data_IF_302863198866
#
_entry.id   IF_302863198866
#
_cell.length_a   1.000
_cell.length_b   1.000
_cell.length_c   1.000
_cell.angle_alpha   90.00
_cell.angle_beta   90.00
_cell.angle_gamma   90.00
#
_symmetry.space_group_name_H-M   'P 1'
#
loop_
_entity.id
_entity.type
_entity.pdbx_description
1 polymer ?
#
# COMPACT_ATOMS: atom_id res chain seq x y z
N UNK A 1 17.24 6.83 -8.98
CA UNK A 1 17.03 6.19 -7.89
C UNK A 1 15.33 5.17 -8.04
N UNK A 2 15.42 4.05 -8.65
CA UNK A 2 14.88 3.12 -9.31
C UNK A 2 13.46 2.81 -8.85
N UNK A 3 12.33 3.12 -8.54
CA UNK A 3 10.75 2.89 -8.52
C UNK A 3 10.61 1.77 -8.45
N UNK A 4 11.61 0.78 -9.47
CA UNK A 4 11.49 -0.52 -10.05
C UNK A 4 12.92 -1.59 -9.42
N UNK A 5 13.00 -1.16 -8.24
CA UNK A 5 13.45 -2.04 -6.96
C UNK A 5 13.04 -2.97 -6.62
N UNK A 6 12.47 -3.98 -7.57
CA UNK A 6 12.28 -5.03 -7.43
C UNK A 6 13.25 -5.75 -5.85
N UNK A 7 12.58 -5.47 -4.98
CA UNK A 7 13.07 -6.11 -3.13
C UNK A 7 12.89 -7.28 -3.77
N UNK A 8 13.20 -8.58 -3.27
CA UNK A 8 12.82 -10.30 -3.56
C UNK A 8 11.83 -10.26 -1.91
N UNK A 9 10.69 -10.05 -2.70
CA UNK A 9 9.98 -10.23 -1.42
C UNK A 9 9.84 -11.23 -0.49
N UNK A 10 10.23 -12.14 -1.35
CA UNK A 10 9.84 -14.05 -0.80
C UNK A 10 11.59 -14.09 -0.72
N UNK A 11 11.43 -15.60 0.23
CA UNK A 11 13.00 -16.22 -0.12
C UNK A 11 12.60 -17.27 -1.16
N UNK A 12 11.35 -17.26 -1.47
CA UNK A 12 11.25 -18.63 -2.80
C UNK A 12 11.49 -17.63 -4.32
N UNK A 13 11.92 -18.70 -5.52
CA UNK A 13 11.18 -17.89 -6.65
C UNK A 13 10.18 -17.37 -6.96
N UNK A 14 10.00 -16.05 -7.15
CA UNK A 14 8.53 -15.54 -7.59
C UNK A 14 9.08 -14.76 -8.89
N UNK A 15 7.34 -14.38 -9.60
CA UNK A 15 7.31 -13.86 -10.89
C UNK A 15 7.85 -12.51 -10.56
N UNK A 16 7.68 -11.71 -9.54
CA UNK A 16 8.43 -10.79 -9.07
C UNK A 16 9.87 -10.60 -8.77
N UNK A 17 10.27 -11.69 -8.28
CA UNK A 17 12.16 -11.78 -8.57
C UNK A 17 12.67 -12.27 -10.02
N UNK A 18 11.86 -13.26 -11.11
CA UNK A 18 11.84 -13.31 -12.42
C UNK A 18 11.64 -11.81 -12.77
N UNK A 19 10.95 -11.20 -12.67
CA UNK A 19 10.82 -9.49 -13.62
C UNK A 19 11.89 -8.69 -12.66
N UNK A 20 11.98 -8.75 -12.47
CA UNK A 20 13.20 -7.94 -11.19
C UNK A 20 14.81 -8.11 -12.16
N UNK A 21 15.00 -9.34 -12.21
CA UNK A 21 16.28 -9.60 -12.38
C UNK A 21 16.48 -9.57 -14.60
N UNK A 22 15.03 -9.81 -14.93
CA UNK A 22 15.00 -8.92 -16.52
C UNK A 22 15.08 -7.85 -16.37
N UNK A 23 14.29 -7.09 -15.59
CA UNK A 23 14.57 -5.51 -15.58
C UNK A 23 16.00 -5.11 -15.35
N UNK A 24 16.69 -5.69 -14.41
CA UNK A 24 17.81 -5.29 -14.47
C UNK A 24 19.18 -5.84 -15.15
N UNK A 25 18.70 -6.67 -16.19
CA UNK A 25 19.47 -7.30 -17.03
C UNK A 25 19.31 -7.30 -18.50
N UNK A 26 18.49 -8.50 -18.84
CA UNK A 26 17.44 -8.19 -20.18
C UNK A 26 17.21 -6.87 -20.82
N UNK A 27 16.28 -5.94 -19.74
CA UNK A 27 15.55 -4.86 -19.98
C UNK A 27 16.22 -3.52 -19.89
N UNK A 28 17.30 -3.62 -19.14
CA UNK A 28 18.29 -2.72 -19.23
C UNK A 28 18.82 -1.90 -20.72
N UNK A 29 18.83 -0.77 -20.23
CA UNK A 29 19.38 -0.18 -21.97
C UNK A 29 20.55 -0.12 -22.33
N UNK A 30 21.54 -0.46 -20.72
CA UNK A 30 22.68 -0.41 -21.49
C UNK A 30 23.16 -2.00 -21.66
N UNK A 31 22.84 -3.06 -20.66
CA UNK A 31 22.90 -4.31 -21.02
C UNK A 31 22.20 -4.87 -23.01
N UNK A 32 21.00 -4.37 -22.90
CA UNK A 32 20.31 -4.52 -24.23
C UNK A 32 21.22 -4.17 -25.76
N UNK A 33 21.54 -2.76 -25.57
CA UNK A 33 22.28 -2.37 -25.96
C UNK A 33 23.60 -3.21 -26.72
N UNK A 34 24.33 -3.47 -25.40
CA UNK A 34 26.13 -3.75 -25.61
C UNK A 34 25.86 -5.57 -26.19
N UNK A 35 24.22 -6.41 -25.62
CA UNK A 35 23.99 -7.44 -26.41
C UNK A 35 23.61 -7.82 -27.88
N UNK A 36 22.94 -6.73 -27.87
CA UNK A 36 22.46 -6.63 -29.49
C UNK A 36 23.17 -6.31 -30.51
N UNK A 37 24.09 -5.14 -30.17
CA UNK A 37 25.26 -5.08 -30.77
C UNK A 37 26.39 -6.16 -31.13
N UNK A 38 26.68 -6.91 -30.23
CA UNK A 38 27.30 -8.18 -30.33
C UNK A 38 26.46 -9.04 -30.99
N UNK A 39 25.30 -9.05 -30.91
CA UNK A 39 24.33 -10.32 -31.76
C UNK A 39 24.49 -10.07 -33.39
N UNK A 40 24.28 -9.06 -33.34
CA UNK A 40 24.72 -8.36 -34.86
C UNK A 40 26.08 -8.46 -35.51
N UNK A 41 26.92 -8.02 -34.49
CA UNK A 41 28.82 -8.62 -34.97
C UNK A 41 28.86 -10.04 -35.45
N UNK A 42 28.11 -10.90 -34.60
CA UNK A 42 28.11 -12.37 -34.25
C UNK A 42 27.04 -13.08 -36.17
N UNK A 43 25.74 -12.37 -36.05
CA UNK A 43 25.24 -12.41 -37.34
C UNK A 43 25.39 -12.40 -38.29
N UNK A 44 26.01 -10.97 -38.57
CA UNK A 44 25.77 -10.15 -39.86
C UNK A 44 24.39 -9.64 -40.64
N UNK A 45 23.32 -9.98 -40.09
CA UNK A 45 22.06 -9.64 -40.14
C UNK A 45 21.96 -7.94 -40.72
N UNK A 46 20.87 -7.67 -41.05
CA UNK A 46 20.40 -6.38 -41.40
C UNK A 46 20.74 -5.35 -39.59
N UNK A 47 21.40 -4.27 -39.35
CA UNK A 47 21.81 -3.57 -38.30
C UNK A 47 20.60 -3.30 -37.90
N UNK A 48 19.31 -2.70 -38.47
CA UNK A 48 17.90 -2.21 -38.13
C UNK A 48 17.44 -3.22 -37.52
N UNK A 49 17.12 -4.81 -37.65
CA UNK A 49 16.43 -5.09 -36.54
C UNK A 49 16.87 -5.52 -35.38
N UNK A 50 18.18 -5.02 -35.26
CA UNK A 50 19.20 -5.03 -33.56
C UNK A 50 18.56 -4.10 -32.61
N UNK A 51 18.38 -2.57 -33.89
CA UNK A 51 18.10 -0.91 -32.80
C UNK A 51 16.71 -1.02 -32.20
N UNK A 52 16.34 -1.71 -32.88
CA UNK A 52 14.31 -1.37 -32.85
C UNK A 52 14.15 -1.87 -30.93
N UNK A 53 14.78 -3.06 -30.31
CA UNK A 53 14.52 -3.37 -28.98
C UNK A 53 14.96 -2.50 -28.23
N UNK A 54 16.21 -2.15 -28.76
CA UNK A 54 17.07 -1.15 -27.31
C UNK A 54 16.97 0.10 -27.53
N UNK A 55 15.45 0.82 -28.88
CA UNK A 55 15.38 2.06 -28.95
C UNK A 55 13.77 2.14 -27.99
N UNK A 56 13.23 1.18 -28.13
CA UNK A 56 11.57 1.00 -27.64
C UNK A 56 11.93 0.93 -25.73
N UNK A 57 13.17 0.15 -25.80
CA UNK A 57 13.57 -0.24 -24.06
C UNK A 57 13.52 1.20 -23.72
N UNK A 58 14.55 2.43 -24.37
CA UNK A 58 15.19 3.36 -24.32
C UNK A 58 13.67 4.90 -23.90
N UNK A 59 13.07 4.64 -25.30
CA UNK A 59 11.51 5.19 -25.01
C UNK A 59 10.96 4.94 -23.68
N UNK A 60 10.96 3.82 -23.49
CA UNK A 60 10.23 3.25 -22.34
C UNK A 60 10.71 4.20 -20.94
N UNK A 61 11.90 3.74 -20.76
CA UNK A 61 13.05 4.54 -19.91
C UNK A 61 12.55 5.64 -19.80
N UNK A 62 12.73 6.87 -20.95
CA UNK A 62 12.37 8.03 -21.32
C UNK A 62 10.97 8.42 -20.44
N UNK A 63 9.46 7.74 -21.09
CA UNK A 63 8.58 7.65 -20.81
C UNK A 63 8.37 7.74 -19.00
N UNK A 64 9.27 7.19 -18.64
CA UNK A 64 9.16 6.52 -16.78
C UNK A 64 9.98 7.75 -16.16
N UNK A 65 10.88 8.32 -16.94
CA UNK A 65 11.64 9.45 -16.03
C UNK A 65 11.22 10.88 -16.18
N UNK A 66 10.50 10.71 -18.04
CA UNK A 66 9.58 12.28 -17.56
C UNK A 66 8.13 12.04 -16.67
N UNK A 67 7.88 10.67 -16.25
CA UNK A 67 6.35 10.74 -15.80
C UNK A 67 7.04 10.94 -13.77
N UNK A 68 8.32 10.78 -13.70
CA UNK A 68 8.83 11.23 -12.46
C UNK A 68 9.38 12.49 -12.60
N UNK A 69 9.85 13.04 -13.47
CA UNK A 69 9.74 14.37 -13.12
C UNK A 69 8.40 15.49 -13.41
N UNK A 70 7.53 14.95 -14.07
CA UNK A 70 6.01 15.60 -14.12
C UNK A 70 5.60 15.44 -12.93
N UNK A 71 5.66 13.98 -12.25
CA UNK A 71 4.58 14.22 -10.93
C UNK A 71 5.36 14.40 -9.81
N UNK A 72 6.28 14.81 -9.75
CA UNK A 72 7.21 15.64 -8.53
C UNK A 72 6.93 17.43 -8.63
N UNK A 73 6.77 17.86 -10.25
CA UNK A 73 6.34 19.10 -10.85
C UNK A 73 4.62 19.37 -10.12
N UNK A 74 3.88 18.48 -10.35
CA UNK A 74 2.69 18.49 -11.00
C UNK A 74 2.13 18.42 -9.30
N UNK A 75 2.44 17.53 -8.67
CA UNK A 75 1.97 16.70 -6.93
C UNK A 75 2.53 16.49 -6.02
N UNK A 76 3.78 17.81 -6.14
CA UNK A 76 4.54 17.81 -4.92
C UNK A 76 5.27 16.69 -4.28
N UNK A 77 6.22 17.24 -3.13
CA UNK A 77 6.49 15.68 -1.99
C UNK A 77 6.31 16.30 -1.13
N UNK A 78 6.06 15.43 -0.11
CA UNK A 78 6.06 15.64 1.52
C UNK A 78 6.73 14.99 2.36
N UNK A 79 7.52 15.22 3.11
CA UNK A 79 8.87 14.82 3.71
C UNK A 79 8.30 14.52 5.10
N UNK A 80 8.98 13.18 5.79
CA UNK A 80 8.97 12.93 7.35
C UNK A 80 9.51 13.71 8.08
N UNK A 81 9.72 14.52 8.75
CA UNK A 81 10.42 15.73 9.72
C UNK A 81 10.54 15.15 11.21
N UNK A 82 11.00 15.60 12.18
CA UNK A 82 11.86 15.14 13.80
C UNK A 82 10.17 16.17 14.20
N UNK A 83 9.85 17.52 13.39
CA UNK A 83 8.35 18.05 14.21
C UNK A 83 6.92 17.26 14.07
N UNK A 84 7.08 16.02 13.05
CA UNK A 84 5.42 15.67 12.90
C UNK A 84 5.08 15.21 13.91
N UNK A 85 4.09 15.18 14.18
CA UNK A 85 2.52 14.74 14.58
C UNK A 85 2.13 13.49 13.95
N UNK A 86 2.62 12.15 13.96
CA UNK A 86 1.98 11.04 13.20
C UNK A 86 0.89 10.49 14.07
N UNK A 87 -0.40 10.13 13.38
CA UNK A 87 -1.25 9.38 13.59
C UNK A 87 -1.38 8.31 13.11
N UNK A 88 -1.46 7.22 13.67
CA UNK A 88 -1.69 5.59 12.96
C UNK A 88 -3.14 5.23 13.75
N UNK A 89 -3.64 4.68 12.64
CA UNK A 89 -4.57 3.73 13.12
C UNK A 89 -4.29 2.00 12.79
N UNK A 90 -4.66 1.89 14.06
CA UNK A 90 -4.76 -0.36 13.91
C UNK A 90 -2.80 -0.47 14.15
N UNK A 91 -1.98 0.47 15.30
CA UNK A 91 -0.97 0.54 15.53
C UNK A 91 -0.79 -0.42 16.37
N UNK A 92 -1.46 -1.32 16.73
CA UNK A 92 -0.88 -2.62 17.70
C UNK A 92 -1.06 -3.77 17.16
N UNK A 93 -1.11 -3.91 15.90
CA UNK A 93 -0.64 -5.42 15.48
C UNK A 93 -0.36 -5.22 13.73
N UNK A 94 0.32 -6.58 13.38
CA UNK A 94 0.48 -7.05 11.97
C UNK A 94 1.11 -5.50 11.66
N UNK A 95 0.52 -5.35 10.19
CA UNK A 95 1.56 -4.08 9.26
C UNK A 95 1.46 -2.96 10.36
N UNK A 96 0.63 -2.46 10.83
CA UNK A 96 0.38 -1.14 11.71
C UNK A 96 1.26 -1.22 12.51
N UNK A 97 1.88 -2.22 13.48
CA UNK A 97 2.56 -2.61 14.74
C UNK A 97 4.32 -2.53 13.87
N UNK A 98 4.23 -3.43 13.08
CA UNK A 98 5.66 -2.72 12.25
C UNK A 98 5.84 -1.49 11.30
N UNK A 99 5.02 -0.82 10.96
CA UNK A 99 5.11 0.35 11.06
C UNK A 99 5.53 1.16 12.49
N UNK A 100 4.88 1.41 12.96
CA UNK A 100 5.21 1.84 14.55
C UNK A 100 6.32 1.66 14.97
N UNK A 101 6.88 0.18 14.71
CA UNK A 101 8.30 0.17 15.09
C UNK A 101 9.65 0.44 14.49
N UNK A 102 9.24 0.41 13.01
CA UNK A 102 10.45 1.07 11.92
C UNK A 102 10.35 2.81 12.22
N UNK A 103 9.02 3.51 12.73
CA UNK A 103 8.88 4.89 12.93
C UNK A 103 9.40 5.21 14.04
N UNK A 104 9.68 4.61 15.23
CA UNK A 104 10.40 4.75 16.57
C UNK A 104 11.98 4.26 16.05
N UNK A 105 12.74 3.65 15.41
CA UNK A 105 13.97 3.50 14.99
C UNK A 105 14.62 4.52 13.68
N UNK A 106 13.71 5.33 13.27
CA UNK A 106 13.97 6.78 12.67
C UNK A 106 14.36 8.00 13.02
N UNK A 107 13.38 7.72 14.44
CA UNK A 107 13.17 9.39 15.33
C UNK A 107 12.54 10.65 14.73
N UNK A 108 12.38 9.83 13.84
CA UNK A 108 11.75 11.46 12.81
C UNK A 108 10.27 11.48 12.90
N UNK A 109 10.09 12.07 14.32
CA UNK A 109 8.87 12.54 14.92
C UNK A 109 8.64 12.98 16.38
N UNK A 110 7.76 14.20 16.49
CA UNK A 110 7.47 14.50 17.64
C UNK A 110 6.82 13.82 18.77
N UNK A 111 5.07 13.52 18.37
CA UNK A 111 4.62 12.44 18.80
C UNK A 111 4.06 11.45 17.92
N UNK A 112 4.18 10.12 17.99
CA UNK A 112 3.34 9.21 17.72
C UNK A 112 2.30 8.75 18.27
N UNK A 113 1.28 8.82 17.51
CA UNK A 113 0.02 8.59 18.07
C UNK A 113 -0.91 7.45 17.88
N UNK A 114 -1.35 6.71 18.42
CA UNK A 114 -1.47 5.03 17.87
C UNK A 114 -3.22 4.74 18.30
N UNK A 115 -4.17 4.83 17.71
CA UNK A 115 -5.34 4.51 17.58
C UNK A 115 -5.95 2.90 17.57
N UNK A 116 -5.66 2.25 18.32
CA UNK A 116 -6.55 0.66 17.99
C UNK A 116 -7.36 0.08 19.35
N UNK A 117 -8.18 -1.27 18.83
CA UNK A 117 -9.17 -1.68 19.63
C UNK A 117 -8.26 -2.53 20.78
N UNK A 118 -6.95 -3.20 20.51
CA UNK A 118 -6.02 -3.69 20.69
C UNK A 118 -4.99 -3.31 21.75
N UNK A 119 -4.79 -3.53 22.59
CA UNK A 119 -3.41 -3.09 23.63
C UNK A 119 -2.31 -2.79 22.87
N UNK A 120 -1.47 -2.01 23.30
CA UNK A 120 -0.09 -1.63 22.45
C UNK A 120 0.88 -2.49 23.43
N UNK A 121 1.58 -3.59 22.58
CA UNK A 121 2.81 -4.28 23.11
C UNK A 121 4.42 -3.38 23.50
N UNK A 122 4.03 -2.34 24.23
CA UNK A 122 5.26 -1.57 24.35
C UNK A 122 5.31 -1.11 26.08
N UNK A 123 6.12 -1.57 26.54
CA UNK A 123 6.60 -1.21 28.38
C UNK A 123 6.37 0.47 28.36
N UNK A 124 5.73 0.72 29.13
CA UNK A 124 4.92 2.38 29.85
C UNK A 124 6.58 3.12 29.47
N UNK A 125 7.53 2.64 30.29
CA UNK A 125 9.19 3.61 30.01
C UNK A 125 9.60 3.17 28.13
N UNK A 126 8.98 3.15 27.84
CA UNK A 126 8.98 2.53 26.32
C UNK A 126 8.34 3.78 25.78
N UNK A 127 7.73 3.82 26.16
CA UNK A 127 6.17 4.47 25.60
C UNK A 127 7.06 5.94 25.72
N UNK A 128 6.91 6.29 27.23
CA UNK A 128 7.66 8.11 27.62
C UNK A 128 9.11 8.54 27.04
N UNK A 129 9.99 7.02 27.30
CA UNK A 129 10.81 7.69 25.97
C UNK A 129 10.76 8.05 24.92
N UNK A 130 9.84 7.42 24.25
CA UNK A 130 9.96 7.36 22.80
C UNK A 130 9.02 8.60 22.19
N UNK A 131 8.25 8.92 23.50
CA UNK A 131 6.87 9.89 22.95
C UNK A 131 5.85 9.43 22.18
N UNK A 132 5.73 7.97 22.77
CA UNK A 132 4.11 6.84 22.18
C UNK A 132 2.88 7.41 22.91
N UNK A 133 1.86 7.54 22.37
CA UNK A 133 1.05 7.70 22.83
C UNK A 133 -0.24 6.64 22.35
N UNK A 134 -0.88 6.06 23.36
CA UNK A 134 -1.56 4.64 22.73
C UNK A 134 -3.23 5.68 23.34
N UNK A 135 -3.70 5.67 22.66
CA UNK A 135 -5.63 5.72 22.93
C UNK A 135 -6.12 4.35 22.53
N UNK A 136 -6.94 3.57 23.09
CA UNK A 136 -8.44 2.59 23.04
C UNK A 136 -8.85 2.83 21.95
N UNK A 137 -9.07 2.41 21.03
CA UNK A 137 -10.28 3.12 19.97
C UNK A 137 -10.75 1.95 19.64
N UNK A 138 -12.40 1.48 19.10
CA UNK A 138 -13.11 0.68 18.56
C UNK A 138 -13.62 1.94 17.61
N UNK A 139 -12.73 1.53 16.45
CA UNK A 139 -13.25 2.16 14.70
C UNK A 139 -15.02 1.67 14.67
N UNK A 140 -15.39 0.35 14.70
CA UNK A 140 -16.41 0.04 14.97
C UNK A 140 -17.84 1.54 15.36
N UNK A 141 -17.36 2.07 16.25
CA UNK A 141 -18.17 3.20 17.42
C UNK A 141 -17.69 4.37 16.63
N UNK A 142 -18.39 4.77 15.57
CA UNK A 142 -17.80 5.74 14.71
C UNK A 142 -17.91 7.13 15.23
N UNK A 143 -18.93 7.68 16.53
CA UNK A 143 -18.99 8.84 17.36
C UNK A 143 -18.47 9.00 18.28
N UNK A 144 -17.68 7.48 18.75
CA UNK A 144 -16.24 7.50 20.16
C UNK A 144 -14.82 7.80 19.26
N UNK A 145 -15.13 7.57 17.91
CA UNK A 145 -14.08 8.07 17.12
C UNK A 145 -14.30 9.72 16.49
N UNK A 146 -15.09 9.76 16.63
CA UNK A 146 -15.43 11.49 16.14
C UNK A 146 -14.74 12.07 17.18
N UNK A 147 -15.40 11.74 18.83
CA UNK A 147 -15.01 12.65 19.65
C UNK A 147 -13.29 12.31 20.16
N UNK A 148 -12.91 11.40 19.58
CA UNK A 148 -11.37 11.51 19.94
C UNK A 148 -10.28 11.99 18.86
N UNK A 149 -10.72 11.51 18.11
CA UNK A 149 -9.98 12.79 17.21
C UNK A 149 -10.04 14.07 17.53
N UNK A 150 -11.16 14.95 17.69
CA UNK A 150 -11.60 16.46 18.65
C UNK A 150 -10.28 16.41 19.78
N UNK A 151 -10.38 15.31 20.60
CA UNK A 151 -9.63 15.86 21.60
C UNK A 151 -7.90 15.61 21.27
N UNK A 152 -7.77 14.35 20.61
CA UNK A 152 -6.30 14.76 19.75
C UNK A 152 -5.98 16.07 19.14
N UNK A 153 -6.73 16.46 18.15
CA UNK A 153 -6.89 17.88 17.77
C UNK A 153 -6.76 18.95 18.60
N UNK A 154 -7.50 18.63 19.58
CA UNK A 154 -7.08 19.96 20.85
C UNK A 154 -5.71 19.65 21.39
N UNK A 155 -4.99 18.09 21.46
CA UNK A 155 -3.97 18.29 22.50
C UNK A 155 -2.80 18.57 21.91
N UNK A 156 -3.12 18.02 20.74
CA UNK A 156 -1.61 18.03 19.68
C UNK A 156 -2.04 19.62 18.40
N UNK A 157 -2.58 20.12 18.37
CA UNK A 157 -2.97 21.33 17.62
C UNK A 157 -3.30 21.02 16.13
N UNK A 158 -1.88 20.13 15.92
CA UNK A 158 -1.77 19.41 14.13
C UNK A 158 -1.60 18.10 14.14
N UNK A 159 -1.66 17.36 13.02
CA UNK A 159 -1.24 16.08 12.77
C UNK A 159 -0.65 16.14 11.15
N UNK A 160 0.73 16.40 11.28
CA UNK A 160 1.84 16.25 10.19
C UNK A 160 1.44 14.78 9.63
N UNK A 161 1.26 13.84 9.82
CA UNK A 161 0.83 12.50 9.10
C UNK A 161 0.06 11.35 9.26
N UNK A 162 -1.08 11.24 9.28
CA UNK A 162 -2.31 10.61 9.27
C UNK A 162 -2.03 9.19 8.54
N UNK A 163 -1.70 7.73 9.24
CA UNK A 163 -1.55 6.42 8.51
C UNK A 163 -3.19 5.83 8.91
N UNK A 164 -3.77 5.93 7.53
CA UNK A 164 -4.99 4.96 7.48
C UNK A 164 -4.51 3.64 7.11
N UNK A 165 -4.46 3.09 8.21
CA UNK A 165 -4.17 1.33 8.58
C UNK A 165 -5.25 0.45 9.08
N UNK A 166 -5.96 0.54 9.70
CA UNK A 166 -6.81 -0.23 10.51
C UNK A 166 -7.68 -0.65 9.53
N UNK A 167 -8.37 -1.98 9.79
CA UNK A 167 -9.23 -2.81 8.66
C UNK A 167 -9.53 -4.28 9.56
N UNK A 168 -11.10 -4.88 9.22
CA UNK A 168 -11.14 -6.21 9.51
C UNK A 168 -11.73 -6.85 8.13
N UNK A 169 -12.09 -8.72 7.98
CA UNK A 169 -12.35 -9.18 7.16
C UNK A 169 -13.22 -10.02 7.55
N UNK A 170 -14.09 -10.80 6.48
CA UNK A 170 -15.02 -11.40 6.92
C UNK A 170 -14.17 -12.59 7.49
N UNK A 171 -15.36 -13.00 8.33
CA UNK A 171 -15.17 -13.97 9.10
C UNK A 171 -15.46 -15.81 7.62
N UNK A 172 -13.95 -15.88 8.22
CA UNK A 172 -13.32 -17.75 6.81
C UNK A 172 -14.58 -18.75 7.01
N UNK A 173 -15.64 -18.77 5.82
CA UNK A 173 -16.09 -19.27 5.27
C UNK A 173 -17.25 -19.36 5.38
N UNK A 174 -17.77 -17.74 6.04
CA UNK A 174 -19.26 -17.13 6.62
C UNK A 174 -19.89 -17.21 4.64
N UNK A 175 -19.63 -16.66 4.16
CA UNK A 175 -20.04 -16.16 2.38
C UNK A 175 -21.00 -15.14 2.54
N UNK A 176 -21.12 -14.60 1.37
CA UNK A 176 -22.28 -13.90 1.50
C UNK A 176 -23.46 -14.21 1.70
N UNK A 177 -24.16 -15.51 1.29
CA UNK A 177 -25.58 -15.91 1.59
C UNK A 177 -25.83 -15.67 3.31
N UNK A 178 -24.42 -16.03 4.12
CA UNK A 178 -24.76 -16.12 5.61
C UNK A 178 -24.18 -14.89 6.22
N UNK A 179 -24.05 -13.91 5.53
CA UNK A 179 -23.33 -12.61 6.42
C UNK A 179 -24.48 -12.00 6.91
N UNK A 180 -24.04 -11.85 8.30
CA UNK A 180 -25.06 -11.00 8.91
C UNK A 180 -24.88 -9.54 8.93
N UNK A 181 -26.15 -8.73 9.11
CA UNK A 181 -25.77 -7.45 9.03
C UNK A 181 -25.17 -6.44 10.02
N UNK A 182 -24.84 -6.92 11.46
CA UNK A 182 -24.20 -6.65 12.44
C UNK A 182 -22.57 -6.60 11.99
N UNK A 183 -22.29 -8.04 10.91
CA UNK A 183 -21.03 -7.75 10.81
C UNK A 183 -20.64 -7.12 9.27
N UNK A 184 -21.80 -7.19 8.65
CA UNK A 184 -21.67 -5.76 7.58
C UNK A 184 -21.59 -4.60 8.05
N UNK A 185 -22.11 -3.92 8.76
CA UNK A 185 -22.20 -2.92 9.50
C UNK A 185 -20.49 -2.95 10.48
N UNK A 186 -19.90 -3.42 10.98
CA UNK A 186 -18.64 -3.79 11.30
C UNK A 186 -17.69 -3.47 10.35
N UNK A 187 -17.46 -4.18 9.20
CA UNK A 187 -17.06 -3.79 8.18
C UNK A 187 -16.94 -2.16 7.59
N UNK A 188 -18.30 -2.38 7.27
CA UNK A 188 -18.56 -0.57 6.80
C UNK A 188 -17.89 0.36 7.76
N UNK A 189 -18.49 0.14 9.02
CA UNK A 189 -17.74 1.04 10.05
C UNK A 189 -16.02 1.70 9.86
N UNK A 190 -16.03 0.16 9.80
CA UNK A 190 -14.58 0.25 10.88
C UNK A 190 -13.45 0.46 9.27
N UNK A 191 -13.87 0.03 7.94
CA UNK A 191 -12.99 -0.05 7.08
C UNK A 191 -13.39 0.91 6.54
N UNK A 192 -14.41 1.67 6.92
CA UNK A 192 -14.89 2.81 5.41
C UNK A 192 -15.17 3.94 6.32
N UNK A 193 -16.48 4.16 7.40
CA UNK A 193 -16.63 5.44 8.00
C UNK A 193 -15.92 6.23 8.86
N UNK A 194 -15.39 5.07 9.49
CA UNK A 194 -14.55 5.77 10.52
C UNK A 194 -12.88 6.65 9.75
N UNK A 195 -12.39 5.97 8.55
CA UNK A 195 -11.74 6.61 8.08
C UNK A 195 -12.10 7.77 7.50
N UNK A 196 -13.00 7.74 7.02
CA UNK A 196 -13.96 8.76 6.83
C UNK A 196 -13.82 10.09 7.08
N UNK A 197 -14.42 9.70 8.88
CA UNK A 197 -14.60 11.06 10.09
C UNK A 197 -13.38 11.30 10.42
N UNK A 198 -11.92 10.43 10.36
CA UNK A 198 -11.41 10.79 10.52
C UNK A 198 -10.36 11.55 9.63
N UNK A 199 -10.07 11.45 8.01
CA UNK A 199 -10.05 12.13 6.98
C UNK A 199 -10.63 13.25 7.23
N UNK A 200 -11.89 13.77 7.52
CA UNK A 200 -12.58 14.92 7.04
C UNK A 200 -11.66 15.35 8.49
N UNK A 201 -11.96 15.45 9.55
CA UNK A 201 -11.29 16.41 10.73
C UNK A 201 -10.23 16.91 10.58
N UNK A 202 -8.90 15.98 10.33
CA UNK A 202 -7.79 16.11 10.03
C UNK A 202 -7.38 17.07 8.97
N UNK A 203 -8.39 16.45 8.07
CA UNK A 203 -7.86 17.65 6.40
C UNK A 203 -8.55 18.51 6.66
N UNK A 204 -9.58 18.97 7.37
CA UNK A 204 -10.15 20.05 7.20
C UNK A 204 -9.48 21.09 8.83
N UNK A 205 -8.91 20.36 9.88
CA UNK A 205 -7.63 21.61 10.61
C UNK A 205 -6.36 21.76 9.88
N UNK A 206 -6.12 20.78 9.22
CA UNK A 206 -5.07 21.06 8.31
C UNK A 206 -5.13 22.54 7.15
N UNK A 207 -6.17 21.92 6.90
CA UNK A 207 -6.62 23.33 5.60
C UNK A 207 -6.90 24.97 6.19
N UNK A 208 -7.36 24.52 7.64
CA UNK A 208 -7.86 25.84 8.38
C UNK A 208 -6.54 26.38 8.74
N UNK A 209 -5.60 26.26 9.14
CA UNK A 209 -4.69 26.37 10.07
C UNK A 209 -3.05 26.55 9.03
N UNK A 210 -4.06 26.22 7.71
CA UNK A 210 -2.80 25.82 6.90
C UNK A 210 -1.43 24.93 7.55
N UNK A 211 -1.60 24.07 8.14
CA UNK A 211 -0.59 22.93 8.11
C UNK A 211 -0.18 22.09 7.16
N UNK A 212 1.10 21.97 7.26
CA UNK A 212 1.68 20.49 6.72
C UNK A 212 0.84 19.22 7.05
N UNK A 213 -0.03 18.21 6.08
CA UNK A 213 -0.33 16.91 6.20
C UNK A 213 -0.15 16.26 5.05
N UNK A 214 0.17 15.40 5.52
CA UNK A 214 0.67 13.77 4.72
C UNK A 214 -0.32 12.77 4.76
N UNK A 215 -1.28 12.45 4.45
CA UNK A 215 -1.60 11.17 4.48
C UNK A 215 -1.62 10.06 3.45
N UNK A 216 -0.98 8.85 4.22
CA UNK A 216 -1.19 7.48 4.04
C UNK A 216 -2.02 6.74 4.15
N UNK A 217 -2.65 5.88 3.17
CA UNK A 217 -3.46 5.10 2.93
C UNK A 217 -2.93 3.49 3.00
N UNK A 218 -3.32 2.80 3.73
CA UNK A 218 -2.99 0.98 3.34
C UNK A 218 -4.44 0.50 3.09
N UNK A 219 -4.39 0.41 1.36
CA UNK A 219 -5.43 -0.05 1.04
C UNK A 219 -5.02 -1.80 1.03
N UNK A 220 -5.58 -2.12 -0.33
CA UNK A 220 -5.18 -3.78 -0.60
C UNK A 220 -5.37 -3.80 -2.07
N UNK A 221 -4.65 -5.16 -2.97
CA UNK A 221 -4.62 -5.35 -4.06
C UNK A 221 -6.04 -5.83 -4.27
N UNK A 222 -6.82 -5.91 -3.28
CA UNK A 222 -8.11 -6.52 -3.53
C UNK A 222 -9.34 -5.54 -3.97
N UNK A 223 -8.69 -4.20 -3.50
CA UNK A 223 -9.80 -3.40 -3.99
C UNK A 223 -9.97 -3.02 -5.79
N UNK A 224 -9.28 -4.26 -6.33
CA UNK A 224 -9.41 -4.01 -8.02
C UNK A 224 -10.17 -5.65 -8.15
N UNK A 225 -9.79 -6.14 -7.12
CA UNK A 225 -9.88 -7.77 -7.57
C UNK A 225 -10.59 -8.56 -6.56
N UNK A 226 -11.76 -8.98 -6.33
CA UNK A 226 -12.04 -9.81 -5.15
C UNK A 226 -12.35 -11.32 -5.11
N UNK A 227 -11.57 -12.00 -4.41
CA UNK A 227 -11.71 -13.32 -4.30
C UNK A 227 -13.33 -13.61 -3.75
N UNK A 228 -13.51 -14.68 -3.87
CA UNK A 228 -14.96 -15.35 -2.94
C UNK A 228 -14.76 -15.45 -1.80
N UNK A 229 -16.33 -14.97 -1.34
CA UNK A 229 -16.59 -14.58 0.27
C UNK A 229 -15.51 -13.29 1.05
N UNK A 230 -15.13 -12.73 0.25
CA UNK A 230 -14.25 -11.39 0.52
C UNK A 230 -14.79 -10.06 -0.09
N UNK A 231 -16.24 -10.48 -0.23
CA UNK A 231 -16.95 -8.86 -0.63
C UNK A 231 -17.00 -7.85 -0.53
N UNK A 232 -17.35 -7.89 0.63
CA UNK A 232 -17.44 -6.77 1.44
C UNK A 232 -16.11 -5.74 2.09
N UNK A 233 -15.12 -6.88 2.11
CA UNK A 233 -13.85 -6.17 2.54
C UNK A 233 -13.07 -5.53 1.12
N UNK A 234 -13.45 -6.17 -0.14
CA UNK A 234 -13.22 -6.10 -1.51
C UNK A 234 -13.90 -4.33 -1.56
N UNK A 235 -15.02 -4.60 -1.35
CA UNK A 235 -15.85 -3.60 -1.63
C UNK A 235 -15.62 -2.29 -0.85
N UNK A 236 -15.50 -2.55 0.44
CA UNK A 236 -14.35 -1.24 1.71
C UNK A 236 -13.19 -0.93 0.89
N UNK A 237 -11.95 -1.42 0.59
CA UNK A 237 -11.24 -0.93 0.08
C UNK A 237 -11.29 -0.41 -1.20
N UNK A 238 -11.96 -0.96 -2.52
CA UNK A 238 -12.72 -0.29 -3.36
C UNK A 238 -13.14 1.24 -3.24
N UNK A 239 -14.54 0.92 -2.07
CA UNK A 239 -14.94 2.77 -1.52
C UNK A 239 -13.73 3.56 -1.59
N UNK A 240 -12.76 3.30 0.33
CA UNK A 240 -11.57 3.98 0.21
C UNK A 240 -10.76 4.33 -0.53
N UNK A 241 -10.38 3.50 -1.23
CA UNK A 241 -9.12 3.46 -2.82
C UNK A 241 -9.77 5.09 -3.44
N UNK A 242 -10.96 4.67 -3.85
CA UNK A 242 -11.53 5.88 -4.63
C UNK A 242 -12.22 6.99 -3.85
N UNK A 243 -12.12 7.25 -2.93
CA UNK A 243 -12.57 7.75 -2.21
C UNK A 243 -11.17 9.15 -1.61
N UNK A 244 -9.91 8.11 -1.48
CA UNK A 244 -8.79 8.96 -1.55
C UNK A 244 -8.26 9.49 -2.77
N UNK A 245 -8.56 8.87 -3.91
CA UNK A 245 -8.26 9.41 -5.25
C UNK A 245 -9.08 10.70 -5.47
N UNK A 246 -10.45 10.73 -5.16
CA UNK A 246 -10.85 11.66 -5.46
C UNK A 246 -11.03 13.02 -4.90
N UNK A 247 -10.73 12.74 -3.19
CA UNK A 247 -9.68 13.70 -2.23
C UNK A 247 -8.27 14.01 -3.15
N UNK A 248 -7.58 13.22 -3.17
CA UNK A 248 -6.19 13.41 -4.25
C UNK A 248 -6.45 14.67 -5.30
N UNK A 249 -7.59 14.48 -5.73
CA UNK A 249 -7.80 15.71 -7.23
C UNK A 249 -8.51 16.56 -6.70
N UNK A 250 -9.30 16.65 -5.38
CA UNK A 250 -9.71 17.70 -5.06
C UNK A 250 -8.33 18.69 -4.17
N UNK A 251 -7.58 18.30 -4.03
CA UNK A 251 -6.74 19.01 -2.89
C UNK A 251 -5.00 18.98 -3.69
N UNK A 252 -4.76 18.26 -4.84
CA UNK A 252 -3.59 18.25 -5.40
C UNK A 252 -2.79 19.66 -5.57
N UNK A 253 -3.46 21.20 -5.91
CA UNK A 253 -2.88 21.98 -5.91
C UNK A 253 -2.80 22.99 -4.59
N UNK A 254 -3.03 22.03 -3.04
CA UNK A 254 -2.55 22.26 -2.31
C UNK A 254 -0.33 22.02 -1.58
N UNK A 255 -0.27 22.77 -1.77
CA UNK A 255 1.17 22.63 -1.69
C UNK A 255 1.54 21.96 -0.13
N UNK A 256 1.14 21.92 0.67
CA UNK A 256 0.59 21.33 2.16
C UNK A 256 0.18 20.10 2.50
N UNK A 257 -0.75 19.99 1.28
CA UNK A 257 -1.27 18.50 1.14
C UNK A 257 -1.02 17.47 0.51
N UNK A 258 -0.43 16.50 1.20
CA UNK A 258 -0.33 15.46 0.02
C UNK A 258 -0.94 13.86 0.58
N UNK A 259 -1.17 13.07 -0.46
CA UNK A 259 -1.29 11.77 -0.25
C UNK A 259 -0.06 10.65 -0.72
N UNK A 260 -0.38 9.55 -0.08
CA UNK A 260 0.07 8.35 -0.30
C UNK A 260 -0.31 7.10 -0.15
N UNK A 261 -0.85 6.30 -1.39
CA UNK A 261 -1.88 5.28 -0.89
C UNK A 261 -0.81 3.27 -1.50
N UNK A 262 -0.74 2.90 -0.29
CA UNK A 262 -0.03 1.68 -0.49
C UNK A 262 -0.98 0.74 -0.72
N UNK A 263 -0.79 -0.13 -1.71
CA UNK A 263 -1.73 -1.19 -2.11
C UNK A 263 -1.24 -2.39 -2.64
N UNK A 264 -0.78 -3.13 -1.20
CA UNK A 264 0.13 -4.09 -1.03
C UNK A 264 -1.06 -5.77 -1.73
N UNK A 265 0.04 -6.77 -1.92
CA UNK A 265 -0.69 -8.04 -2.26
C UNK A 265 -0.77 -9.03 -0.82
N UNK A 266 -0.47 -9.97 -1.06
CA UNK A 266 -0.67 -11.07 0.21
C UNK A 266 0.23 -10.57 1.26
N UNK A 267 -0.11 -10.71 2.54
CA UNK A 267 0.85 -10.12 3.34
C UNK A 267 0.71 -11.56 4.83
N UNK A 268 1.71 -11.29 5.22
CA UNK A 268 2.00 -12.23 6.46
C UNK A 268 1.13 -12.14 7.66
N UNK A 269 0.43 -11.24 7.95
CA UNK A 269 -0.57 -10.74 8.96
C UNK A 269 -1.27 -11.60 10.21
N UNK A 270 -1.63 -11.43 10.98
CA UNK A 270 -2.63 -12.25 11.42
C UNK A 270 -3.69 -12.34 10.98
N UNK A 271 -4.33 -11.01 10.13
CA UNK A 271 -5.91 -11.47 10.01
C UNK A 271 -5.68 -12.47 8.64
N UNK A 272 -4.66 -12.58 7.83
CA UNK A 272 -4.43 -14.08 6.75
C UNK A 272 -3.55 -15.26 7.46
N UNK A 273 -3.12 -15.04 8.72
CA UNK A 273 -2.12 -15.85 8.79
C UNK A 273 -2.87 -17.60 8.89
N UNK A 274 -4.38 -17.81 9.11
CA UNK A 274 -4.59 -19.09 8.75
C UNK A 274 -4.70 -19.58 7.12
N UNK A 275 -4.41 -18.51 6.37
CA UNK A 275 -4.71 -18.96 4.85
C UNK A 275 -3.64 -19.74 3.80
N UNK A 276 -1.83 -18.93 4.89
CA UNK A 276 -0.87 -18.97 4.06
C UNK A 276 -0.09 -20.75 4.34
N UNK A 277 -0.69 -21.39 5.20
CA UNK A 277 -0.68 -22.60 5.58
C UNK A 277 -0.54 -23.81 4.26
N UNK A 278 -0.64 -23.39 2.94
CA UNK A 278 -1.17 -24.54 2.15
C UNK A 278 -0.69 -24.26 0.73
N UNK A 279 0.52 -23.66 0.63
CA UNK A 279 1.70 -23.09 -0.38
C UNK A 279 2.10 -24.50 -1.10
N UNK A 280 0.85 -24.23 -2.29
CA UNK A 280 1.79 -24.57 -3.49
C UNK A 280 3.09 -24.12 -4.59
N UNK A 281 3.42 -24.70 -5.11
CA UNK A 281 4.91 -23.81 -5.82
C UNK A 281 4.40 -22.73 -6.95
N UNK A 282 3.13 -23.26 -7.04
CA UNK A 282 2.05 -22.32 -8.30
C UNK A 282 1.65 -20.83 -7.54
N UNK A 283 1.21 -20.96 -6.44
CA UNK A 283 0.91 -19.69 -5.29
C UNK A 283 1.87 -18.71 -5.05
N UNK A 284 3.13 -19.54 -4.50
CA UNK A 284 4.39 -18.63 -4.14
C UNK A 284 4.95 -17.65 -5.70
N UNK A 285 4.99 -18.50 -6.62
CA UNK A 285 5.03 -17.87 -7.84
C UNK A 285 4.60 -16.92 -8.26
N UNK A 286 3.56 -16.61 -8.24
CA UNK A 286 2.63 -15.13 -8.97
C UNK A 286 1.85 -14.77 -7.67
N UNK A 287 1.77 -15.04 -6.28
CA UNK A 287 1.23 -13.96 -5.20
C UNK A 287 2.36 -14.51 -3.94
N UNK A 288 3.18 -13.84 -4.34
CA UNK A 288 4.41 -14.05 -3.04
C UNK A 288 3.72 -13.47 -2.07
N UNK A 289 3.70 -13.69 -0.94
CA UNK A 289 3.72 -13.59 0.41
C UNK A 289 4.88 -12.32 0.96
N UNK A 290 4.34 -11.23 1.22
CA UNK A 290 5.16 -10.29 1.62
C UNK A 290 5.19 -10.54 3.18
N UNK A 291 6.62 -10.11 3.61
CA UNK A 291 6.58 -9.93 4.93
C UNK A 291 6.48 -8.34 5.66
N UNK A 292 5.53 -8.58 6.62
CA UNK A 292 4.97 -7.12 7.54
C UNK A 292 6.12 -5.93 7.35
N UNK A 293 7.09 -6.68 8.00
CA UNK A 293 8.22 -5.75 8.14
C UNK A 293 8.89 -5.31 7.22
N UNK A 294 8.90 -6.27 6.41
CA UNK A 294 9.89 -5.42 4.32
C UNK A 294 8.93 -4.76 4.20
N UNK A 295 7.73 -5.02 4.09
CA UNK A 295 6.60 -3.69 3.25
C UNK A 295 6.88 -2.55 4.38
N UNK A 296 6.78 -2.86 5.12
CA UNK A 296 6.98 -1.39 6.93
C UNK A 296 8.25 -0.52 6.62
N UNK A 297 9.28 -1.48 6.09
CA UNK A 297 10.89 -0.72 5.94
C UNK A 297 10.50 0.17 4.67
N UNK A 298 9.68 -0.36 3.53
CA UNK A 298 9.46 0.02 2.31
C UNK A 298 8.32 1.40 2.52
N UNK A 299 7.90 1.38 3.07
CA UNK A 299 6.17 2.51 3.70
C UNK A 299 7.49 3.84 3.92
N UNK A 300 8.53 3.42 5.17
CA UNK A 300 9.08 4.42 5.88
C UNK A 300 9.96 4.66 4.65
N UNK A 301 10.81 4.06 4.14
CA UNK A 301 11.54 5.00 2.88
C UNK A 301 10.63 5.33 1.62
N UNK A 302 9.63 5.23 1.57
CA UNK A 302 8.71 6.36 0.72
C UNK A 302 8.23 7.39 1.57
N UNK A 303 8.14 7.47 2.60
CA UNK A 303 8.25 8.72 3.40
C UNK A 303 8.79 9.35 3.61
N UNK A 304 10.04 8.90 3.65
CA UNK A 304 11.32 9.62 3.83
C UNK A 304 11.86 10.88 2.37
N UNK A 305 11.42 9.68 1.44
CA UNK A 305 11.60 10.14 0.03
C UNK A 305 10.41 11.35 -0.39
N UNK A 306 9.44 11.37 0.04
CA UNK A 306 8.65 11.73 -0.13
C UNK A 306 7.81 11.92 -0.99
N UNK A 307 7.38 10.21 -1.59
CA UNK A 307 6.71 9.86 -2.67
C UNK A 307 5.27 10.16 -2.42
N UNK A 308 4.67 10.52 -3.65
CA UNK A 308 2.72 10.49 -3.18
C UNK A 308 2.32 10.40 -4.19
N UNK A 309 1.01 9.86 -4.58
CA UNK A 309 0.21 8.84 -5.33
C UNK A 309 -0.09 7.54 -5.04
N UNK A 310 0.14 6.81 -6.00
CA UNK A 310 -0.50 5.46 -5.50
C UNK A 310 1.12 4.01 -6.10
N UNK A 311 0.99 3.36 -4.99
CA UNK A 311 2.50 2.57 -4.94
C UNK A 311 1.59 0.90 -4.54
N UNK A 312 2.11 0.17 -5.80
CA UNK A 312 1.82 -0.99 -5.89
C UNK A 312 2.82 -2.04 -5.47
N UNK A 313 2.35 -3.03 -4.60
CA UNK A 313 3.55 -3.92 -3.88
C UNK A 313 2.97 -4.74 -3.66
N UNK A 314 3.58 -6.20 -4.28
CA UNK A 314 4.70 -6.27 -5.04
C UNK A 314 4.13 -6.10 -6.37
N UNK A 315 5.56 -6.43 -6.86
CA UNK A 315 5.29 -5.30 -8.77
C UNK A 315 4.38 -6.21 -9.32
N UNK A 316 3.90 -7.26 -9.25
CA UNK A 316 2.81 -7.95 -9.53
C UNK A 316 1.68 -7.32 -9.67
N UNK A 317 1.37 -6.27 -8.74
CA UNK A 317 -0.18 -5.80 -8.16
C UNK A 317 -0.18 -4.69 -9.27
N UNK A 318 0.86 -4.06 -9.82
CA UNK A 318 0.79 -3.00 -10.78
C UNK A 318 0.28 -3.34 -12.30
N UNK A 319 -0.33 -4.85 -12.06
CA UNK A 319 -1.01 -5.34 -13.54
C UNK A 319 -2.43 -5.74 -12.99
N UNK A 320 -2.83 -5.71 -11.94
CA UNK A 320 -3.91 -6.67 -11.22
C UNK A 320 -5.01 -5.78 -11.87
N UNK A 321 -5.01 -4.41 -11.69
CA UNK A 321 -6.21 -3.36 -12.64
C UNK A 321 -6.70 -3.79 -13.86
N UNK A 322 -5.87 -4.33 -14.61
CA UNK A 322 -5.46 -4.54 -15.93
C UNK A 322 -6.08 -5.68 -16.11
N UNK A 323 -6.43 -6.56 -15.69
CA UNK A 323 -6.93 -8.18 -15.44
C UNK A 323 -8.75 -7.97 -15.81
N UNK A 324 -9.36 -6.71 -15.39
CA UNK A 324 -10.56 -6.25 -15.95
C UNK A 324 -11.21 -6.09 -16.99
N UNK A 325 -9.77 -5.50 -17.68
CA UNK A 325 -9.67 -5.39 -19.45
C UNK A 325 -9.77 -6.24 -20.13
N UNK A 326 -9.35 -8.10 -19.61
CA UNK A 326 -9.22 -9.13 -20.23
C UNK A 326 -10.57 -9.80 -20.51
N UNK A 327 -10.23 -10.25 -21.91
CA UNK A 327 -12.27 -11.27 -22.31
C UNK A 327 -12.16 -12.20 -20.86
N UNK A 328 -13.47 -12.55 -20.56
CA UNK A 328 -13.95 -12.92 -19.75
C UNK A 328 -13.43 -14.45 -19.51
N UNK A 329 -13.23 -15.20 -20.31
CA UNK A 329 -12.25 -16.41 -20.72
C UNK A 329 -11.38 -16.11 -20.52
N UNK A 330 -10.18 -15.73 -20.74
CA UNK A 330 -8.91 -15.24 -19.90
C UNK A 330 -8.77 -15.00 -18.57
N UNK A 331 -9.65 -14.01 -18.20
CA UNK A 331 -9.67 -13.56 -17.32
C UNK A 331 -10.12 -14.86 -15.52
N UNK A 332 -11.23 -15.39 -16.26
CA UNK A 332 -11.64 -17.07 -15.58
C UNK A 332 -10.51 -17.82 -15.45
N UNK A 333 -9.60 -17.71 -16.44
CA UNK A 333 -8.97 -18.50 -16.39
C UNK A 333 -7.49 -18.50 -15.40
N UNK A 334 -7.30 -17.03 -15.13
CA UNK A 334 -6.49 -16.28 -14.97
C UNK A 334 -6.27 -16.48 -12.95
N UNK A 335 -8.21 -16.54 -12.36
CA UNK A 335 -8.43 -16.92 -11.39
C UNK A 335 -8.31 -18.71 -11.05
N UNK A 336 -9.00 -19.03 -12.10
CA UNK A 336 -8.83 -20.55 -11.54
C UNK A 336 -7.27 -21.00 -11.25
N UNK A 337 -6.26 -20.69 -12.56
CA UNK A 337 -4.73 -20.76 -12.12
C UNK A 337 -3.96 -20.18 -10.89
N UNK A 338 -4.42 -18.86 -10.70
CA UNK A 338 -4.20 -18.04 -8.82
C UNK A 338 -4.64 -19.12 -8.12
N UNK A 339 -5.64 -19.77 -7.89
CA UNK A 339 -6.45 -20.33 -6.94
C UNK A 339 -7.09 -19.28 -5.90
N UNK A 340 -7.34 -17.83 -6.39
CA UNK A 340 -8.11 -17.43 -5.35
C UNK A 340 -8.86 -17.46 -4.75
N UNK A 341 -9.81 -18.24 -5.57
CA UNK A 341 -11.26 -18.50 -4.84
C UNK A 341 -11.51 -19.77 -4.28
N UNK A 342 -10.43 -20.27 -3.66
CA UNK A 342 -10.34 -21.26 -3.10
C UNK A 342 -9.99 -21.25 -2.09
N UNK A 343 -9.13 -20.72 -1.52
CA UNK A 343 -8.32 -19.74 -0.40
C UNK A 343 -9.67 -19.90 0.96
N UNK A 344 -11.05 -19.72 0.78
CA UNK A 344 -11.74 -19.55 1.41
C UNK A 344 -12.96 -20.71 2.14
N UNK A 345 -12.38 -21.76 1.37
CA UNK A 345 -13.35 -23.29 1.70
C UNK A 345 -12.74 -23.72 2.87
N UNK A 346 -11.64 -23.40 3.32
CA UNK A 346 -10.76 -23.95 4.11
C UNK A 346 -10.36 -22.68 5.41
#
# INVERSE_FOLDING_TARGET
>A
MNKYDAVVVSDYISIDLVISVLLKTYFNPLYTWFFNLIFYFITRQELIIFLWLPIIIDVIYLILNLNDYFKLKLFGSCKLEKNDNILITGGSRGLGFKIVQNLVKTKLYQNLIILDIKNLNFEPEYMVKNNIHYYYCNLNNVDEVSQLVDKILIKYQEINLLINNAGIKEDSGTGFLNLKLNKFDELINTNLKSHFIILQKIISNSIKNNTKLYVLTISSILAFISPSNLSIYSSTKSSLLLLIESLFYEFYYKENLKFLVILPGQLDTPMFKNKIRKNSFKKQFLSPIIESNKLSLKIIQLLEQGNTGWYFYPFYCNFIPLLKMLPLTIYHFLRLFSEMDKEIFE
#
